data_IF_269864457411
#
_entry.id   IF_269864457411
#
_cell.length_a   1.000
_cell.length_b   1.000
_cell.length_c   1.000
_cell.angle_alpha   90.00
_cell.angle_beta   90.00
_cell.angle_gamma   90.00
#
_symmetry.space_group_name_H-M   'P 1'
#
loop_
_entity.id
_entity.type
_entity.pdbx_description
1 polymer ?
#
# COMPACT_ATOMS: atom_id res chain seq x y z
N UNK A 1 7.91 13.43 -11.80
CA UNK A 1 8.24 13.90 -10.34
C UNK A 1 9.00 15.39 -10.35
N UNK A 2 8.17 15.98 -9.29
CA UNK A 2 8.72 17.54 -9.04
C UNK A 2 9.85 17.40 -7.99
N UNK A 3 11.09 18.03 -8.72
CA UNK A 3 12.23 18.74 -7.27
C UNK A 3 12.07 18.34 -6.00
N UNK A 4 10.49 19.28 -5.33
CA UNK A 4 10.02 19.25 -4.19
C UNK A 4 10.09 17.99 -3.61
N UNK A 5 8.67 16.89 -4.53
CA UNK A 5 8.90 15.48 -4.05
C UNK A 5 9.93 14.70 -3.63
N UNK A 6 10.65 14.77 -4.94
CA UNK A 6 11.86 13.96 -4.57
C UNK A 6 12.95 14.22 -3.38
N UNK A 7 13.26 15.68 -2.96
CA UNK A 7 13.60 16.28 -1.96
C UNK A 7 12.87 15.90 -0.77
N UNK A 8 11.30 15.96 -0.55
CA UNK A 8 10.69 14.98 0.59
C UNK A 8 10.82 13.93 0.52
N UNK A 9 10.90 13.08 -0.40
CA UNK A 9 11.05 11.24 -0.30
C UNK A 9 12.49 11.08 0.39
N UNK A 10 13.34 11.72 -0.19
CA UNK A 10 14.67 11.35 0.28
C UNK A 10 15.00 12.15 2.20
N UNK A 11 14.46 13.03 2.52
CA UNK A 11 14.12 13.06 3.86
C UNK A 11 12.97 12.28 4.58
N UNK A 12 11.98 11.74 3.96
CA UNK A 12 11.05 10.68 4.67
C UNK A 12 11.65 8.97 4.93
N UNK A 13 13.01 9.02 3.67
CA UNK A 13 13.65 7.72 4.40
C UNK A 13 14.20 8.06 5.75
N UNK A 14 14.68 9.07 5.73
CA UNK A 14 15.32 9.41 6.94
C UNK A 14 15.11 9.21 8.42
N UNK A 15 13.52 9.55 8.13
CA UNK A 15 12.38 9.95 9.40
C UNK A 15 12.30 8.18 9.83
N UNK A 16 12.80 8.20 11.00
CA UNK A 16 12.86 6.93 12.03
C UNK A 16 11.13 6.81 12.44
N UNK A 17 10.34 7.56 12.54
CA UNK A 17 8.95 7.50 12.95
C UNK A 17 7.93 7.12 11.26
N UNK A 18 8.03 6.65 10.93
CA UNK A 18 7.55 6.48 9.49
C UNK A 18 8.21 4.82 8.90
N UNK A 19 7.02 3.94 9.30
CA UNK A 19 7.74 3.12 9.15
C UNK A 19 7.98 2.45 7.04
N UNK A 20 8.56 1.45 7.20
CA UNK A 20 8.71 0.97 5.81
C UNK A 20 7.48 0.67 4.97
N UNK A 21 6.90 0.12 5.67
CA UNK A 21 5.41 0.19 4.78
C UNK A 21 5.05 1.54 4.04
N UNK A 22 4.77 2.71 5.10
CA UNK A 22 4.29 4.20 4.61
C UNK A 22 5.24 4.76 3.75
N UNK A 23 6.98 4.64 3.98
CA UNK A 23 8.07 5.02 3.25
C UNK A 23 7.52 4.49 1.39
N UNK A 24 7.61 3.16 1.22
CA UNK A 24 7.00 2.35 0.00
C UNK A 24 6.05 2.80 -0.56
N UNK A 25 4.93 3.02 0.28
CA UNK A 25 3.19 3.57 -0.23
C UNK A 25 3.66 5.48 -0.61
N UNK A 26 4.21 6.00 0.22
CA UNK A 26 4.70 7.54 0.01
C UNK A 26 5.53 7.41 -1.85
N UNK A 27 6.34 6.48 -1.89
CA UNK A 27 7.48 6.09 -3.38
C UNK A 27 6.56 6.20 -4.36
N UNK A 28 5.46 4.14 -4.05
CA UNK A 28 4.75 4.17 -5.17
C UNK A 28 3.90 5.68 -5.97
N UNK A 29 3.21 6.14 -4.53
CA UNK A 29 1.92 7.11 -5.35
C UNK A 29 3.24 8.72 -5.74
N UNK A 30 4.45 8.92 -5.46
CA UNK A 30 4.68 9.79 -6.23
C UNK A 30 5.35 9.88 -7.47
N UNK A 31 6.21 8.75 -7.48
CA UNK A 31 6.24 8.22 -8.89
C UNK A 31 5.45 7.83 -9.87
N UNK A 32 4.18 7.49 -9.29
CA UNK A 32 2.67 7.71 -10.52
C UNK A 32 2.62 8.94 -11.01
N UNK A 33 2.81 9.66 -10.21
CA UNK A 33 2.45 11.18 -10.67
C UNK A 33 3.46 11.87 -11.64
N UNK A 34 4.98 10.83 -12.39
CA UNK A 34 5.58 11.10 -12.88
C UNK A 34 5.51 10.21 -14.42
N UNK A 35 4.89 9.34 -14.79
CA UNK A 35 4.51 8.40 -15.90
C UNK A 35 3.76 9.46 -16.59
N UNK A 36 4.14 10.25 -17.35
CA UNK A 36 3.20 11.18 -18.92
C UNK A 36 2.97 9.82 -19.98
N UNK A 37 3.72 8.40 -19.96
CA UNK A 37 3.52 8.03 -21.03
C UNK A 37 3.41 6.62 -20.70
N UNK A 38 2.01 6.21 -20.16
CA UNK A 38 2.00 4.89 -19.59
C UNK A 38 3.04 3.57 -19.20
N UNK A 39 4.09 3.98 -18.62
CA UNK A 39 5.27 3.00 -18.37
C UNK A 39 4.82 1.96 -17.40
N UNK A 40 4.02 2.09 -16.63
CA UNK A 40 3.41 1.11 -16.10
C UNK A 40 3.47 -0.05 -16.15
N UNK A 41 3.87 -0.18 -17.60
CA UNK A 41 3.38 -1.77 -18.41
C UNK A 41 4.36 -2.44 -17.68
N UNK A 42 6.06 -1.70 -17.28
CA UNK A 42 6.57 -2.67 -16.71
C UNK A 42 6.42 -2.95 -15.09
N UNK A 43 5.53 -2.59 -14.58
CA UNK A 43 5.30 -3.09 -13.18
C UNK A 43 4.38 -4.40 -13.34
N UNK A 44 5.09 -5.51 -12.31
CA UNK A 44 4.38 -6.92 -12.58
C UNK A 44 2.96 -6.94 -12.42
N UNK A 45 2.44 -6.03 -11.68
CA UNK A 45 1.03 -6.18 -11.31
C UNK A 45 0.34 -5.10 -11.51
N UNK A 46 -1.16 -5.04 -12.00
CA UNK A 46 -1.57 -3.80 -12.15
C UNK A 46 -1.64 -3.06 -11.08
N UNK A 47 -1.69 -1.46 -11.06
CA UNK A 47 -1.79 -0.80 -10.06
C UNK A 47 -3.22 -0.67 -9.30
N UNK A 48 -4.79 -1.24 -9.98
CA UNK A 48 -5.56 -1.64 -9.20
C UNK A 48 -5.26 -2.86 -8.00
N UNK A 49 -4.35 -3.54 -8.31
CA UNK A 49 -3.87 -4.93 -7.52
C UNK A 49 -3.07 -4.22 -6.48
N UNK A 50 -2.04 -3.69 -6.52
CA UNK A 50 -0.89 -3.38 -5.99
C UNK A 50 -1.64 -2.09 -5.00
N UNK A 51 -2.43 -1.15 -5.32
CA UNK A 51 -3.32 -0.24 -4.65
C UNK A 51 -4.37 -1.06 -3.14
N UNK A 52 -4.83 -2.18 -3.78
CA UNK A 52 -5.82 -3.06 -3.33
C UNK A 52 -4.41 -3.59 -2.01
N UNK A 53 -3.62 -4.67 -2.12
CA UNK A 53 -2.80 -4.93 -1.36
C UNK A 53 -2.35 -3.76 -0.53
N UNK A 54 -1.78 -2.70 -0.61
CA UNK A 54 -1.17 -1.61 0.24
C UNK A 54 -2.80 -1.38 1.36
N UNK A 55 -3.92 -0.99 0.63
CA UNK A 55 -5.27 -0.87 1.36
C UNK A 55 -5.28 -2.14 2.46
N UNK A 56 -5.41 -3.37 1.95
CA UNK A 56 -6.17 -4.62 2.96
C UNK A 56 -4.08 -4.60 3.90
N UNK A 57 -3.49 -4.24 3.86
CA UNK A 57 -2.28 -4.31 4.69
C UNK A 57 -1.88 -2.75 5.92
N UNK A 58 -2.61 -1.61 4.92
CA UNK A 58 -3.11 -0.86 5.95
C UNK A 58 -4.00 -0.83 6.75
N UNK A 59 -4.88 -1.63 6.74
CA UNK A 59 -6.11 -1.89 7.51
C UNK A 59 -5.74 -2.96 8.81
N UNK A 60 -4.79 -3.99 8.59
CA UNK A 60 -4.13 -4.47 9.63
C UNK A 60 -3.36 -3.83 10.85
N UNK A 61 -3.27 -2.79 10.41
CA UNK A 61 -2.12 -1.27 11.89
C UNK A 61 -2.85 -0.63 11.29
N UNK A 62 -4.00 0.08 11.20
CA UNK A 62 -4.73 1.06 10.62
C UNK A 62 -4.38 2.25 11.69
N UNK A 63 -4.57 2.37 13.03
CA UNK A 63 -4.31 3.08 13.95
C UNK A 63 -2.70 3.88 13.76
N UNK A 64 -1.54 2.74 13.77
CA UNK A 64 -0.09 3.38 13.13
C UNK A 64 -0.20 3.75 12.58
N UNK A 65 -0.71 3.63 11.15
CA UNK A 65 -0.51 3.78 9.76
C UNK A 65 -1.17 5.08 9.62
N UNK A 66 -2.50 5.69 10.13
CA UNK A 66 -3.26 6.82 10.26
C UNK A 66 -2.11 7.63 10.80
N UNK A 67 -1.40 7.41 12.30
CA UNK A 67 -0.31 8.08 12.93
C UNK A 67 0.78 8.84 12.01
N UNK A 68 1.61 7.39 11.48
CA UNK A 68 2.42 7.94 10.17
C UNK A 68 1.62 9.17 8.75
N UNK A 69 0.95 8.84 8.56
CA UNK A 69 0.20 9.20 7.56
C UNK A 69 -0.12 10.47 7.93
N UNK A 70 0.09 10.95 9.36
CA UNK A 70 -0.37 12.34 9.72
C UNK A 70 0.49 12.91 9.77
N UNK A 71 1.40 12.32 10.30
CA UNK A 71 3.21 12.87 10.42
C UNK A 71 3.69 12.96 9.15
N UNK A 72 3.12 12.33 8.04
CA UNK A 72 3.32 12.44 6.40
C UNK A 72 2.49 13.96 6.10
N UNK A 73 1.28 14.50 6.65
CA UNK A 73 0.60 15.17 6.15
C UNK A 73 0.99 16.88 6.54
N UNK A 74 1.80 16.40 7.84
CA UNK A 74 2.88 17.80 8.35
C UNK A 74 3.90 18.08 7.99
N UNK A 75 4.83 16.90 7.66
CA UNK A 75 6.41 17.41 7.18
C UNK A 75 6.76 17.21 5.62
N UNK A 76 5.87 16.73 5.25
CA UNK A 76 6.21 16.30 3.93
C UNK A 76 4.95 16.53 2.91
N UNK A 77 4.15 17.37 2.68
CA UNK A 77 2.59 18.51 2.35
C UNK A 77 2.78 17.72 0.68
N UNK A 78 3.78 17.98 0.24
CA UNK A 78 3.81 17.75 -1.33
C UNK A 78 3.52 16.09 -1.63
N UNK A 79 4.38 15.20 -0.91
CA UNK A 79 3.69 14.03 -0.91
C UNK A 79 2.46 13.69 -0.68
N UNK A 80 2.29 14.04 0.33
CA UNK A 80 0.75 13.57 1.26
C UNK A 80 -0.13 13.86 0.35
N UNK A 81 -0.30 15.35 -0.69
CA UNK A 81 -1.11 15.40 -2.08
C UNK A 81 -1.32 14.25 -2.67
N UNK A 82 -0.05 13.32 -2.90
CA UNK A 82 -0.52 12.46 -4.06
C UNK A 82 -1.21 11.25 -3.08
N UNK A 83 -1.15 11.14 -1.77
CA UNK A 83 -1.49 10.19 -0.81
C UNK A 83 -3.20 10.27 -0.43
N UNK A 84 -3.61 11.36 -0.89
CA UNK A 84 -4.58 11.98 -0.76
C UNK A 84 -6.14 10.90 -0.53
N UNK A 85 -6.08 10.40 -2.14
CA UNK A 85 -7.16 9.48 -2.28
C UNK A 85 -7.08 8.60 -1.80
N UNK A 86 -6.54 7.72 -0.87
CA UNK A 86 -5.90 6.45 -0.30
C UNK A 86 -6.09 6.71 1.37
N UNK A 87 -5.12 8.35 1.33
CA UNK A 87 -5.59 8.25 3.09
C UNK A 87 -7.27 8.58 3.38
N UNK A 88 -7.86 9.55 2.64
CA UNK A 88 -9.63 9.64 2.68
C UNK A 88 -10.38 8.27 2.22
N UNK A 89 -9.25 7.25 1.68
CA UNK A 89 -10.33 5.82 1.55
C UNK A 89 -10.13 5.10 3.20
N UNK A 90 -8.86 5.01 3.58
CA UNK A 90 -8.98 4.96 5.04
C UNK A 90 -9.64 5.51 6.32
N UNK A 91 -9.74 6.91 6.30
CA UNK A 91 -10.38 7.88 7.11
C UNK A 91 -11.98 7.02 7.08
N UNK A 92 -12.53 7.39 5.75
CA UNK A 92 -14.12 7.88 5.30
C UNK A 92 -14.46 5.91 5.88
N UNK A 93 -14.20 4.69 5.29
CA UNK A 93 -14.94 3.27 5.47
C UNK A 93 -14.48 2.98 7.54
N UNK A 94 -15.83 3.90 7.90
CA UNK A 94 -15.45 3.52 9.47
C UNK A 94 -16.04 1.87 9.76
N UNK A 95 -16.38 0.99 8.73
CA UNK A 95 -16.70 -0.19 8.58
C UNK A 95 -15.34 -0.78 8.16
N UNK A 96 -14.07 -1.36 8.29
CA UNK A 96 -12.88 -1.89 7.86
C UNK A 96 -13.05 -3.19 6.63
N UNK A 97 -14.30 -4.06 7.75
CA UNK A 97 -14.16 -5.10 6.99
C UNK A 97 -14.95 -5.06 5.20
N UNK A 98 -15.74 -4.14 4.89
CA UNK A 98 -16.32 -3.73 4.04
C UNK A 98 -15.23 -3.58 2.64
N UNK A 99 -14.30 -2.83 3.22
CA UNK A 99 -13.11 -1.96 2.38
C UNK A 99 -11.89 -3.73 2.20
N UNK A 100 -11.93 -4.06 3.25
CA UNK A 100 -10.96 -5.43 3.65
C UNK A 100 -12.04 -6.48 2.22
N UNK A 101 -13.41 -6.67 2.28
CA UNK A 101 -13.79 -7.66 1.19
C UNK A 101 -13.91 -7.14 -0.18
N UNK A 102 -13.96 -6.02 -0.45
CA UNK A 102 -13.47 -5.09 -1.39
C UNK A 102 -11.79 -5.40 -2.02
N UNK A 103 -10.97 -4.89 -1.44
CA UNK A 103 -10.03 -5.32 -1.53
C UNK A 103 -9.49 -6.65 -1.54
N UNK A 104 -9.98 -7.57 -1.12
CA UNK A 104 -9.58 -9.52 -1.04
C UNK A 104 -10.47 -9.98 -2.22
N UNK A 105 -11.31 -9.01 -2.66
CA UNK A 105 -12.02 -9.91 -3.82
C UNK A 105 -10.82 -9.18 -5.19
N UNK A 106 -10.60 -8.04 -5.32
CA UNK A 106 -9.77 -7.84 -6.32
C UNK A 106 -9.01 -8.23 -6.23
N UNK A 107 -7.71 -8.77 -5.31
CA UNK A 107 -7.02 -9.55 -5.52
C UNK A 107 -7.39 -11.24 -5.87
N UNK A 108 -8.41 -11.84 -5.17
CA UNK A 108 -9.11 -12.73 -5.59
C UNK A 108 -9.28 -13.13 -7.08
N UNK A 109 -10.01 -12.20 -7.35
CA UNK A 109 -10.39 -11.84 -9.09
C UNK A 109 -9.23 -11.87 -10.09
N UNK A 110 -7.85 -11.35 -9.48
CA UNK A 110 -7.04 -11.36 -9.98
C UNK A 110 -5.95 -12.89 -10.10
N UNK A 111 -5.89 -13.29 -9.13
CA UNK A 111 -5.25 -14.38 -8.49
C UNK A 111 -6.19 -15.88 -8.91
N UNK A 112 -5.55 -16.51 -10.03
CA UNK A 112 -5.46 -18.05 -10.40
C UNK A 112 -5.99 -19.19 -8.99
N UNK A 113 -7.41 -19.54 -9.12
CA UNK A 113 -8.14 -20.49 -8.12
C UNK A 113 -7.40 -19.99 -6.41
N UNK A 114 -7.98 -18.88 -6.57
CA UNK A 114 -7.75 -17.79 -5.38
C UNK A 114 -9.22 -17.62 -4.86
N UNK A 115 -9.42 -17.76 -3.40
CA UNK A 115 -10.61 -17.37 -2.73
C UNK A 115 -10.46 -15.88 -2.19
N UNK A 116 -11.41 -15.71 -1.65
CA UNK A 116 -11.50 -13.88 -0.90
C UNK A 116 -10.80 -14.27 0.36
N UNK A 117 -11.51 -15.88 1.10
CA UNK A 117 -10.53 -16.45 2.22
C UNK A 117 -9.52 -16.76 2.55
N UNK A 118 -9.07 -16.99 1.04
CA UNK A 118 -7.17 -17.69 1.37
C UNK A 118 -6.86 -15.78 0.95
N UNK A 119 -7.06 -15.18 0.32
CA UNK A 119 -6.58 -13.85 0.49
C UNK A 119 -6.32 -13.28 1.59
N UNK A 120 -7.65 -13.10 2.28
CA UNK A 120 -7.77 -12.68 4.06
C UNK A 120 -6.91 -13.54 5.09
N UNK A 121 -6.97 -14.61 4.82
CA UNK A 121 -6.04 -15.42 5.57
C UNK A 121 -4.88 -15.62 5.56
N UNK A 122 -4.06 -15.23 4.17
CA UNK A 122 -2.90 -14.89 3.94
C UNK A 122 -2.19 -13.99 4.54
N UNK A 123 -3.11 -12.49 4.25
CA UNK A 123 -2.79 -10.87 4.63
C UNK A 123 -2.60 -10.79 6.55
N UNK A 124 -3.51 -11.73 7.07
CA UNK A 124 -3.49 -11.60 9.06
C UNK A 124 -2.10 -12.32 8.99
N UNK A 125 -2.02 -14.18 8.56
CA UNK A 125 -1.14 -14.78 8.63
C UNK A 125 0.40 -14.36 8.50
N UNK A 126 0.28 -13.63 7.64
CA UNK A 126 1.96 -12.90 7.06
C UNK A 126 2.28 -11.47 7.99
N UNK A 127 0.80 -10.95 8.54
CA UNK A 127 1.48 -9.66 8.94
C UNK A 127 1.70 -10.24 10.45
N UNK A 128 0.96 -11.53 11.08
CA UNK A 128 1.06 -11.59 12.31
C UNK A 128 2.48 -12.73 12.49
N UNK A 129 3.18 -13.11 11.41
CA UNK A 129 4.35 -13.70 11.64
C UNK A 129 5.70 -12.92 10.61
N UNK A 130 5.81 -11.95 10.87
CA UNK A 130 6.71 -10.72 9.85
C UNK A 130 6.82 -9.95 10.92
N UNK A 131 8.11 -9.24 11.50
CA UNK A 131 8.81 -8.41 12.37
C UNK A 131 8.35 -6.89 11.97
N UNK A 132 7.76 -6.81 11.02
CA UNK A 132 7.01 -5.31 10.34
C UNK A 132 5.85 -6.17 9.23
N UNK A 133 5.32 -4.67 8.48
CA UNK A 133 4.13 -4.97 7.24
C UNK A 133 4.97 -5.19 6.42
N UNK A 134 5.98 -3.97 5.94
CA UNK A 134 7.13 -4.31 4.91
C UNK A 134 6.84 -5.75 4.16
N UNK A 135 7.64 -6.51 4.91
CA UNK A 135 7.91 -7.91 4.92
C UNK A 135 6.88 -8.71 5.28
N UNK A 136 5.61 -8.73 5.47
CA UNK A 136 4.56 -8.84 5.29
C UNK A 136 3.50 -8.81 4.40
N UNK A 137 4.00 -7.50 3.82
CA UNK A 137 3.48 -7.54 2.32
C UNK A 137 4.54 -7.97 1.02
N UNK A 138 5.61 -8.09 1.28
CA UNK A 138 6.94 -9.07 0.10
C UNK A 138 6.68 -10.18 0.40
N UNK A 139 6.26 -11.28 1.97
CA UNK A 139 5.66 -12.16 1.56
C UNK A 139 4.43 -12.42 1.18
N UNK A 140 3.48 -11.75 0.78
CA UNK A 140 2.32 -11.88 0.13
C UNK A 140 2.48 -11.75 -1.00
N UNK A 141 3.28 -10.76 -1.75
CA UNK A 141 3.93 -10.46 -3.07
C UNK A 141 4.19 -11.83 -3.83
N UNK A 142 5.18 -12.49 -2.81
CA UNK A 142 5.38 -13.90 -2.63
C UNK A 142 4.97 -14.72 -3.14
N UNK A 143 3.89 -14.93 -2.43
CA UNK A 143 2.63 -15.73 -2.44
C UNK A 143 1.85 -15.81 -3.63
N UNK A 144 1.15 -14.11 -4.24
CA UNK A 144 0.65 -13.85 -5.07
C UNK A 144 1.16 -14.29 -6.39
N UNK A 145 2.73 -13.95 -6.63
CA UNK A 145 3.44 -14.27 -8.06
C UNK A 145 3.69 -15.75 -8.26
N UNK A 146 3.64 -17.21 -6.93
CA UNK A 146 3.03 -18.61 -7.28
C UNK A 146 1.63 -18.15 -8.16
N UNK A 147 0.35 -17.40 -8.14
CA UNK A 147 -0.72 -17.52 -8.17
C UNK A 147 -1.03 -16.80 -9.51
N UNK A 148 -0.43 -15.77 -9.57
CA UNK A 148 -0.76 -15.21 -10.75
C UNK A 148 -0.10 -15.43 -12.08
N UNK A 149 -0.08 -16.07 -12.68
CA UNK A 149 0.69 -16.81 -13.78
C UNK A 149 -0.08 -18.21 -14.36
#
# INVERSE_FOLDING_TARGET
MSEKKFNELQKLYNNDKIGTLVQEICEYYATQDGYEDNSYQDEIEPPEIVESIYLLFCLQSREQILDELDIVQKKYPELHKTLNGMHNTLLINMDCHALEETCGKRIAEYAKDTTLSEVLSHADSFTRTSDNLCMAVDKFYSWLHTRSR
#
